data_IF_692251366622
#
_entry.id   IF_692251366622
#
_cell.length_a   1.000
_cell.length_b   1.000
_cell.length_c   1.000
_cell.angle_alpha   90.00
_cell.angle_beta   90.00
_cell.angle_gamma   90.00
#
_symmetry.space_group_name_H-M   'P 1'
#
loop_
_entity.id
_entity.type
_entity.pdbx_description
1 polymer ?
#
# COMPACT_ATOMS: atom_id res chain seq x y z
N UNK A 1 4.20 -19.28 13.74
CA UNK A 1 4.43 -18.29 12.14
C UNK A 1 3.49 -17.44 12.19
N UNK A 2 4.21 -16.14 12.09
CA UNK A 2 3.35 -14.82 11.47
C UNK A 2 3.54 -14.41 9.98
N UNK A 3 2.10 -14.98 9.48
CA UNK A 3 1.95 -14.76 7.89
C UNK A 3 1.28 -13.48 7.82
N UNK A 4 1.85 -12.41 6.66
CA UNK A 4 0.60 -11.50 6.13
C UNK A 4 -0.17 -11.65 4.98
N UNK A 5 -1.46 -11.83 5.30
CA UNK A 5 -2.10 -12.01 4.45
C UNK A 5 -2.52 -10.65 3.21
N UNK A 6 -2.88 -10.61 2.51
CA UNK A 6 -3.29 -9.66 1.96
C UNK A 6 -5.31 -9.74 1.63
N UNK A 7 -5.89 -9.10 2.06
CA UNK A 7 -6.97 -8.58 2.16
C UNK A 7 -7.82 -7.91 1.08
N UNK A 8 -8.78 -7.84 0.76
CA UNK A 8 -9.97 -6.70 0.36
C UNK A 8 -11.24 -6.46 1.23
N UNK A 9 -11.61 -5.65 1.72
CA UNK A 9 -12.19 -5.17 2.57
C UNK A 9 -13.79 -4.71 1.45
N UNK A 10 -14.51 -5.41 1.46
CA UNK A 10 -15.91 -4.86 0.97
C UNK A 10 -17.11 -5.83 1.60
N UNK A 11 -18.22 -4.84 1.88
CA UNK A 11 -19.04 -4.83 2.46
C UNK A 11 -19.30 -5.71 3.39
N UNK A 12 -18.43 -5.37 4.60
CA UNK A 12 -18.26 -5.57 6.27
C UNK A 12 -16.76 -6.99 5.79
N UNK A 13 -16.66 -7.46 4.89
CA UNK A 13 -16.07 -8.74 5.00
C UNK A 13 -14.82 -8.58 4.11
N UNK A 14 -13.55 -9.15 5.02
CA UNK A 14 -12.21 -9.43 4.68
C UNK A 14 -12.17 -10.38 3.50
N UNK A 15 -12.07 -10.06 2.48
CA UNK A 15 -12.07 -11.57 1.36
C UNK A 15 -10.42 -11.31 0.69
N UNK A 16 -9.85 -12.75 1.10
CA UNK A 16 -8.03 -12.85 0.89
C UNK A 16 -7.94 -12.59 -0.56
N UNK A 17 -7.02 -12.06 -0.89
CA UNK A 17 -6.49 -12.36 -2.54
C UNK A 17 -5.99 -13.42 -2.54
N UNK A 18 -5.77 -14.39 -1.62
CA UNK A 18 -5.01 -15.79 -2.25
C UNK A 18 -5.69 -16.82 -0.73
N UNK A 19 -5.70 -18.04 -1.57
CA UNK A 19 -6.34 -19.01 -0.61
C UNK A 19 -5.37 -19.42 0.81
N UNK A 20 -6.08 -19.05 1.61
CA UNK A 20 -5.66 -19.45 3.09
C UNK A 20 -6.08 -20.53 3.40
N UNK A 21 -4.87 -21.45 4.05
CA UNK A 21 -5.04 -22.73 4.77
C UNK A 21 -5.13 -22.45 6.15
N UNK A 22 -6.79 -22.39 6.28
CA UNK A 22 -6.94 -21.83 7.81
C UNK A 22 -7.83 -23.16 8.16
N UNK A 23 -8.54 -23.52 9.25
CA UNK A 23 -9.30 -24.89 9.36
C UNK A 23 -11.00 -24.49 9.83
N UNK A 24 -11.99 -24.35 9.19
CA UNK A 24 -13.46 -24.02 9.42
C UNK A 24 -13.83 -24.29 10.90
N UNK A 25 -14.06 -22.73 11.19
CA UNK A 25 -14.24 -22.09 12.70
C UNK A 25 -12.97 -22.31 13.27
N UNK A 26 -11.84 -21.69 12.81
CA UNK A 26 -10.82 -21.44 13.64
C UNK A 26 -10.76 -19.95 13.65
N UNK A 27 -10.60 -19.45 15.12
CA UNK A 27 -10.51 -17.87 15.85
C UNK A 27 -9.17 -17.73 15.73
N UNK A 28 -8.80 -16.83 14.93
CA UNK A 28 -7.61 -15.54 14.88
C UNK A 28 -8.03 -14.16 14.70
N UNK A 29 -6.60 -13.85 15.33
CA UNK A 29 -6.36 -12.32 15.99
C UNK A 29 -5.45 -11.87 14.37
N UNK A 30 -6.20 -10.84 14.48
CA UNK A 30 -5.91 -9.85 12.76
C UNK A 30 -5.01 -8.33 13.50
N UNK A 31 -4.55 -8.06 13.17
CA UNK A 31 -3.36 -7.22 13.38
C UNK A 31 -3.62 -5.90 12.54
N UNK A 32 -4.17 -4.74 11.91
CA UNK A 32 -4.28 -4.16 10.71
C UNK A 32 -3.03 -3.02 10.54
N UNK A 33 -2.12 -3.25 10.10
CA UNK A 33 -0.98 -2.14 9.99
C UNK A 33 -1.63 -0.92 9.18
N UNK A 34 -1.92 0.11 10.02
CA UNK A 34 -2.04 1.23 8.97
C UNK A 34 -0.92 1.84 8.20
N UNK A 35 0.14 1.78 6.95
CA UNK A 35 0.84 2.27 6.42
C UNK A 35 0.70 3.77 6.05
N UNK A 36 1.44 4.45 7.60
CA UNK A 36 1.39 5.88 7.43
C UNK A 36 2.06 6.71 6.39
N UNK A 37 2.40 5.88 5.17
CA UNK A 37 3.37 6.32 3.93
C UNK A 37 2.94 6.96 3.20
N UNK A 38 1.83 5.12 3.12
CA UNK A 38 0.30 5.67 1.89
C UNK A 38 -0.03 6.94 2.42
N UNK A 39 -0.68 7.01 3.46
CA UNK A 39 -1.55 8.08 3.79
C UNK A 39 -1.02 9.44 3.32
N UNK A 40 0.59 9.53 3.54
CA UNK A 40 1.18 10.72 3.25
C UNK A 40 1.31 10.69 1.87
N UNK A 41 1.74 9.49 1.17
CA UNK A 41 1.50 9.60 -0.49
C UNK A 41 0.51 9.94 -0.81
N UNK A 42 -1.16 9.34 -0.64
CA UNK A 42 -2.25 9.73 -1.37
C UNK A 42 -2.37 11.59 -0.85
N UNK A 43 -1.93 12.00 0.34
CA UNK A 43 -2.21 13.26 0.71
C UNK A 43 -1.27 14.62 0.04
N UNK A 44 -0.07 14.04 0.04
CA UNK A 44 1.24 14.72 -0.86
C UNK A 44 1.51 14.56 -2.35
N UNK A 45 0.67 13.22 -2.96
CA UNK A 45 0.93 13.06 -4.12
C UNK A 45 -0.32 14.05 -4.92
N UNK A 46 -1.53 13.93 -4.35
CA UNK A 46 -2.37 14.83 -4.58
C UNK A 46 -2.50 16.27 -4.54
N UNK A 47 -1.59 16.69 -4.04
CA UNK A 47 -0.96 18.11 -3.88
C UNK A 47 -0.09 18.46 -4.82
N UNK A 48 1.25 17.46 -4.97
CA UNK A 48 1.77 17.82 -6.03
C UNK A 48 1.61 17.61 -7.35
N UNK A 49 1.15 16.82 -7.66
CA UNK A 49 -0.02 16.59 -8.65
C UNK A 49 -0.85 17.64 -9.55
N UNK A 50 -0.86 18.51 -8.77
CA UNK A 50 -1.80 19.84 -8.35
C UNK A 50 -0.85 20.84 -9.00
N UNK A 51 0.57 21.27 -8.79
CA UNK A 51 1.21 22.17 -9.23
C UNK A 51 2.64 21.56 -9.73
N UNK A 52 2.49 20.67 -10.08
CA UNK A 52 4.19 20.23 -10.74
C UNK A 52 3.78 19.62 -12.64
N UNK A 53 3.94 20.59 -13.68
CA UNK A 53 4.21 20.34 -14.79
C UNK A 53 4.85 18.79 -14.65
N UNK A 54 4.12 17.80 -15.62
CA UNK A 54 4.33 16.32 -15.76
C UNK A 54 5.65 16.41 -16.07
N UNK A 55 6.20 17.51 -17.02
CA UNK A 55 8.16 17.16 -17.13
C UNK A 55 8.69 17.31 -16.11
N UNK A 56 8.66 17.77 -15.40
CA UNK A 56 9.02 18.29 -13.94
C UNK A 56 9.39 17.00 -12.74
N UNK A 57 8.08 16.12 -12.52
CA UNK A 57 7.58 15.60 -11.79
C UNK A 57 8.67 14.10 -12.41
N UNK A 58 8.40 14.23 -13.64
CA UNK A 58 9.32 13.41 -14.25
C UNK A 58 10.89 13.27 -13.69
N UNK A 59 11.61 14.10 -14.29
CA UNK A 59 13.06 14.39 -13.92
C UNK A 59 13.46 14.21 -12.11
N UNK A 60 12.36 14.54 -11.49
CA UNK A 60 12.39 14.15 -10.04
C UNK A 60 12.30 12.64 -9.56
N UNK A 61 11.32 12.07 -9.82
CA UNK A 61 11.40 10.68 -10.43
C UNK A 61 12.54 9.41 -10.63
N UNK A 62 13.34 10.27 -11.82
CA UNK A 62 14.23 9.79 -12.35
C UNK A 62 15.52 9.87 -10.90
N UNK A 63 15.90 11.22 -10.80
CA UNK A 63 17.13 11.32 -9.78
C UNK A 63 16.63 10.62 -8.35
N UNK A 64 15.70 10.13 -8.25
CA UNK A 64 15.58 9.15 -7.00
C UNK A 64 15.39 8.21 -7.02
N UNK A 65 15.03 7.53 -8.07
CA UNK A 65 15.63 5.97 -8.89
C UNK A 65 17.45 5.74 -8.62
N UNK A 66 18.14 6.79 -9.93
CA UNK A 66 19.47 6.93 -10.37
C UNK A 66 20.31 7.29 -8.49
N UNK A 67 19.81 7.65 -7.40
CA UNK A 67 20.23 8.21 -6.13
C UNK A 67 19.98 6.59 -5.14
N UNK A 68 19.37 6.04 -5.58
CA UNK A 68 18.90 4.54 -4.55
C UNK A 68 19.59 2.96 -5.30
N UNK A 69 19.66 3.14 -6.52
CA UNK A 69 20.02 2.17 -7.81
C UNK A 69 21.42 2.72 -8.39
N UNK A 70 21.75 3.68 -8.22
CA UNK A 70 23.60 3.97 -9.07
C UNK A 70 24.11 3.84 -7.16
#
# INVERSE_FOLDING_TARGET
MQKTIEVVYEDGVFKPLEKVNLRQGEKIEMEIKEDKIKKLSDKYFGIVKLNFKKEELRKLLNKIEEERYG
#
